data_IF_190497413155
#
_entry.id   IF_190497413155
#
_cell.length_a   1.000
_cell.length_b   1.000
_cell.length_c   1.000
_cell.angle_alpha   90.00
_cell.angle_beta   90.00
_cell.angle_gamma   90.00
#
_symmetry.space_group_name_H-M   'P 1'
#
loop_
_entity.id
_entity.type
_entity.pdbx_description
1 polymer ?
#
# COMPACT_ATOMS: atom_id res chain seq x y z
N UNK A 1 -3.21 9.38 7.25
CA UNK A 1 -3.77 9.81 8.53
C UNK A 1 -2.95 8.88 9.21
N UNK A 2 -2.30 9.14 10.37
CA UNK A 2 -1.04 8.55 11.51
C UNK A 2 -1.86 7.88 12.38
N UNK A 3 -2.22 6.48 12.62
CA UNK A 3 -2.73 6.39 14.00
C UNK A 3 -1.33 5.82 14.77
N UNK A 4 -0.99 6.68 15.61
CA UNK A 4 0.10 5.51 16.80
C UNK A 4 -1.17 5.30 17.93
N UNK A 5 -1.09 4.22 18.77
CA UNK A 5 -0.87 4.52 19.88
C UNK A 5 -0.24 3.44 20.71
N UNK A 6 0.26 3.85 21.65
CA UNK A 6 1.01 3.53 22.94
C UNK A 6 0.49 2.31 23.81
N UNK A 7 1.03 1.32 23.91
CA UNK A 7 0.37 0.34 24.89
C UNK A 7 1.90 -0.56 26.22
N UNK A 8 2.18 0.09 27.25
CA UNK A 8 3.07 -0.40 28.15
C UNK A 8 1.79 -1.62 28.74
N UNK A 9 3.18 -3.13 28.49
CA UNK A 9 2.51 -3.58 29.60
C UNK A 9 1.39 -4.85 29.76
N UNK A 10 1.46 -5.31 29.59
CA UNK A 10 0.38 -6.82 30.30
C UNK A 10 -0.65 -7.05 29.03
N UNK A 11 -1.03 -8.29 28.52
CA UNK A 11 -2.31 -9.04 28.05
C UNK A 11 -3.06 -7.85 27.45
N UNK A 12 -2.73 -8.52 25.79
CA UNK A 12 -3.97 -7.17 24.64
C UNK A 12 -5.10 -8.09 24.88
N UNK A 13 -6.15 -7.69 25.48
CA UNK A 13 -7.32 -8.00 24.99
C UNK A 13 -8.57 -6.64 25.37
N UNK A 14 -8.95 -6.67 23.95
CA UNK A 14 -9.46 -5.25 23.71
C UNK A 14 -8.95 -3.80 23.83
N UNK A 15 -8.73 -3.73 22.18
CA UNK A 15 -8.27 -2.01 22.13
C UNK A 15 -9.81 -0.88 21.94
N UNK A 16 -9.82 -0.37 23.06
CA UNK A 16 -11.01 0.76 22.97
C UNK A 16 -10.22 2.68 22.15
N UNK A 17 -10.57 2.63 21.12
CA UNK A 17 -9.82 4.10 20.61
C UNK A 17 -10.58 5.70 21.01
N UNK A 18 -9.76 6.57 21.31
CA UNK A 18 -9.83 7.97 21.33
C UNK A 18 -9.33 8.43 20.29
N UNK A 19 -10.44 9.75 20.09
CA UNK A 19 -9.83 10.75 18.78
C UNK A 19 -8.91 11.60 19.36
N UNK A 20 -8.03 12.10 18.54
CA UNK A 20 -7.79 13.52 18.67
C UNK A 20 -7.25 13.59 17.24
N UNK A 21 -8.21 15.41 17.05
CA UNK A 21 -8.01 16.37 16.22
C UNK A 21 -6.87 16.98 15.61
N UNK A 22 -6.14 17.50 14.66
CA UNK A 22 -5.36 18.38 14.59
C UNK A 22 -5.59 18.92 13.66
N UNK A 23 -6.25 20.53 13.62
CA UNK A 23 -6.56 21.65 12.63
C UNK A 23 -5.47 21.97 12.18
N UNK A 24 -5.74 21.83 10.58
CA UNK A 24 -4.17 22.46 9.57
C UNK A 24 -5.79 23.69 8.91
N UNK A 25 -5.26 25.14 9.39
CA UNK A 25 -5.65 25.85 8.64
C UNK A 25 -5.19 26.65 7.69
N UNK A 26 -5.83 27.55 6.24
CA UNK A 26 -5.12 27.54 5.03
C UNK A 26 -4.30 29.32 4.64
N UNK A 27 -3.34 28.81 4.64
CA UNK A 27 -2.18 29.90 4.18
C UNK A 27 -2.41 30.04 2.62
N UNK A 28 -2.67 31.32 2.21
CA UNK A 28 -2.69 32.35 1.21
C UNK A 28 -1.59 32.97 0.70
N UNK A 29 -1.19 33.11 -0.91
CA UNK A 29 -0.77 33.93 -1.82
C UNK A 29 0.97 33.09 -1.93
N UNK A 30 0.94 33.26 -2.93
CA UNK A 30 0.89 33.99 -3.98
C UNK A 30 1.26 33.94 -5.83
N UNK A 31 0.51 33.96 -6.81
CA UNK A 31 0.69 33.54 -8.40
C UNK A 31 1.20 34.39 -9.03
N UNK A 32 2.38 34.74 -9.65
CA UNK A 32 2.70 35.77 -10.68
C UNK A 32 3.85 34.71 -12.15
N UNK A 33 3.10 34.77 -12.85
CA UNK A 33 3.68 34.29 -14.14
C UNK A 33 5.10 34.44 -14.51
N UNK A 34 5.85 34.10 -15.33
CA UNK A 34 6.65 34.70 -16.47
C UNK A 34 6.19 33.71 -17.90
N UNK A 35 6.50 34.91 -18.60
CA UNK A 35 6.87 34.78 -20.43
C UNK A 35 8.20 34.53 -20.85
N UNK A 36 7.94 33.81 -21.80
CA UNK A 36 9.13 33.11 -22.22
C UNK A 36 9.95 33.98 -23.23
N UNK A 37 11.27 33.67 -23.22
CA UNK A 37 12.25 34.64 -24.32
C UNK A 37 13.16 33.67 -25.19
N UNK A 38 12.74 33.51 -26.77
CA UNK A 38 13.87 33.04 -27.44
C UNK A 38 14.97 33.80 -27.67
N UNK A 39 15.97 33.14 -27.74
CA UNK A 39 17.11 33.52 -28.36
C UNK A 39 18.21 32.44 -28.22
N UNK A 40 18.24 32.21 -29.88
CA UNK A 40 19.71 31.48 -30.32
C UNK A 40 21.00 32.20 -30.20
N UNK A 41 22.07 31.67 -29.90
CA UNK A 41 23.25 32.17 -30.05
C UNK A 41 23.84 30.60 -30.45
N UNK A 42 24.83 31.26 -31.83
CA UNK A 42 25.81 30.50 -32.51
C UNK A 42 27.01 29.88 -31.50
N UNK A 43 27.15 28.79 -32.19
CA UNK A 43 28.69 28.23 -32.20
C UNK A 43 29.63 28.39 -32.81
N UNK A 44 30.58 28.89 -32.41
CA UNK A 44 32.11 29.43 -33.23
C UNK A 44 33.09 28.32 -32.64
N UNK A 45 33.72 27.45 -34.26
CA UNK A 45 34.84 26.24 -34.18
C UNK A 45 35.86 27.19 -34.15
N UNK A 46 36.35 26.95 -32.92
CA UNK A 46 38.01 27.47 -32.72
C UNK A 46 39.06 26.33 -33.81
N UNK A 47 39.81 26.72 -34.43
CA UNK A 47 41.13 25.65 -35.10
C UNK A 47 42.01 25.54 -34.57
N UNK A 48 42.53 24.20 -33.68
CA UNK A 48 43.47 23.54 -33.22
C UNK A 48 44.87 23.58 -34.09
N UNK A 49 45.95 24.29 -33.70
CA UNK A 49 46.92 24.43 -34.27
C UNK A 49 47.89 23.65 -33.64
N UNK A 50 48.99 22.52 -33.82
CA UNK A 50 49.65 21.33 -33.27
C UNK A 50 51.30 22.65 -33.35
N UNK A 51 51.68 22.52 -31.87
CA UNK A 51 52.88 22.81 -31.85
C UNK A 51 53.67 21.56 -30.93
N UNK A 52 54.67 20.93 -31.21
CA UNK A 52 55.45 20.12 -30.52
C UNK A 52 56.78 20.95 -29.97
N UNK A 53 56.71 20.92 -29.12
CA UNK A 53 58.59 20.68 -28.45
C UNK A 53 58.44 20.53 -26.77
N UNK A 54 59.45 18.98 -26.82
CA UNK A 54 60.84 19.05 -25.80
C UNK A 54 60.19 18.98 -24.71
N UNK A 55 60.11 17.61 -24.17
CA UNK A 55 60.73 17.09 -22.66
C UNK A 55 61.82 18.09 -21.83
N UNK A 56 61.26 18.46 -20.57
CA UNK A 56 62.26 18.99 -19.62
C UNK A 56 61.10 17.95 -18.24
N UNK A 57 62.43 17.56 -17.38
CA UNK A 57 62.58 17.01 -16.42
C UNK A 57 62.44 18.05 -15.13
N UNK A 58 61.08 18.03 -14.36
CA UNK A 58 60.93 19.00 -13.36
C UNK A 58 59.97 18.53 -12.64
N UNK A 59 60.85 18.99 -10.99
CA UNK A 59 60.15 17.93 -9.73
C UNK A 59 59.12 18.11 -8.97
N UNK A 60 58.83 17.16 -8.40
CA UNK A 60 57.91 16.95 -7.47
C UNK A 60 57.76 18.01 -6.36
N UNK A 61 56.26 19.19 -6.61
CA UNK A 61 56.50 20.40 -4.86
C UNK A 61 54.48 20.18 -5.23
N UNK A 62 54.06 19.50 -4.00
CA UNK A 62 52.84 19.71 -3.99
C UNK A 62 51.00 19.55 -4.66
N UNK A 63 51.00 18.47 -4.71
CA UNK A 63 49.69 18.15 -4.74
C UNK A 63 48.57 18.31 -3.98
N UNK A 64 47.76 19.45 -3.78
CA UNK A 64 47.05 19.61 -2.99
C UNK A 64 46.09 18.32 -2.52
N UNK A 65 46.07 17.68 -1.65
CA UNK A 65 45.47 16.54 -1.14
C UNK A 65 43.63 17.66 -1.04
N UNK A 66 42.75 17.30 -2.07
CA UNK A 66 41.47 17.50 -2.11
C UNK A 66 40.87 16.31 -1.34
N UNK A 67 41.04 16.83 0.09
CA UNK A 67 39.89 16.35 0.68
C UNK A 67 38.23 16.61 0.05
N UNK A 68 38.10 15.52 -0.70
CA UNK A 68 36.67 15.49 -1.42
C UNK A 68 35.63 15.51 -0.48
N UNK A 69 34.95 16.25 0.47
CA UNK A 69 33.83 15.72 1.29
C UNK A 69 33.08 14.71 0.43
N UNK A 70 33.09 13.64 1.79
CA UNK A 70 32.08 12.79 1.05
C UNK A 70 30.99 12.62 1.71
N UNK A 71 30.37 13.72 0.44
CA UNK A 71 28.84 14.64 1.25
C UNK A 71 28.19 12.96 0.77
N UNK A 72 27.40 12.38 1.48
CA UNK A 72 26.54 11.31 1.60
C UNK A 72 25.54 11.58 0.19
N UNK A 73 25.83 11.13 -0.99
CA UNK A 73 25.00 10.97 -2.16
C UNK A 73 24.03 10.35 -1.83
N UNK A 74 22.69 10.76 -1.27
CA UNK A 74 21.66 10.21 -1.23
C UNK A 74 21.34 10.05 -2.77
N UNK A 75 21.73 8.67 -3.60
CA UNK A 75 21.62 8.65 -4.62
C UNK A 75 20.68 7.73 -4.86
N UNK A 76 19.02 8.55 -5.40
CA UNK A 76 18.43 7.55 -6.29
C UNK A 76 18.62 6.53 -6.78
N UNK A 77 18.31 5.30 -6.50
CA UNK A 77 18.57 3.70 -6.77
C UNK A 77 17.43 3.28 -8.00
N UNK A 78 18.01 2.72 -9.20
CA UNK A 78 17.09 2.22 -9.81
C UNK A 78 16.87 0.40 -9.22
N UNK A 79 15.32 0.36 -8.84
CA UNK A 79 14.68 -0.29 -8.47
C UNK A 79 14.13 -1.60 -9.49
N UNK A 80 14.63 -2.45 -9.27
CA UNK A 80 14.00 -3.81 -10.83
C UNK A 80 13.83 -4.67 -9.95
N UNK A 81 12.43 -4.94 -10.09
CA UNK A 81 11.62 -6.14 -9.78
C UNK A 81 10.90 -6.92 -11.16
N UNK A 82 10.34 -8.38 -10.55
CA UNK A 82 9.54 -8.65 -11.83
C UNK A 82 8.58 -9.30 -10.63
N UNK A 83 7.22 -9.10 -11.19
CA UNK A 83 5.79 -9.43 -10.61
C UNK A 83 5.22 -10.90 -11.49
N UNK A 84 4.70 -11.96 -11.28
CA UNK A 84 4.76 -13.28 -11.98
C UNK A 84 3.39 -13.35 -10.96
N UNK A 85 2.09 -12.94 -12.08
CA UNK A 85 0.63 -13.07 -11.59
C UNK A 85 0.19 -14.55 -11.87
N UNK A 86 -0.67 -15.31 -11.20
CA UNK A 86 -1.18 -16.68 -11.49
C UNK A 86 -1.87 -16.78 -10.69
N UNK A 87 -2.86 -17.86 -11.06
CA UNK A 87 -4.03 -18.16 -10.19
C UNK A 87 -3.64 -19.34 -9.66
N UNK A 88 -4.02 -19.24 -8.06
CA UNK A 88 -3.88 -20.55 -7.17
C UNK A 88 -4.90 -20.35 -6.05
N UNK A 89 -4.76 -20.96 -5.25
CA UNK A 89 -5.58 -20.68 -3.45
C UNK A 89 -4.66 -19.89 -2.51
N UNK A 90 -5.75 -19.62 -1.92
CA UNK A 90 -5.03 -19.10 -0.76
C UNK A 90 -6.23 -19.49 0.61
N UNK A 91 -5.79 -19.63 1.43
CA UNK A 91 -6.26 -20.50 3.07
C UNK A 91 -5.87 -19.54 3.87
N UNK A 92 -5.68 -17.91 4.00
CA UNK A 92 -5.53 -17.59 5.06
C UNK A 92 -6.16 -16.95 6.53
N UNK A 93 -7.54 -18.05 6.40
CA UNK A 93 -8.23 -17.66 8.02
C UNK A 93 -9.09 -19.22 7.71
N UNK A 94 -8.19 -20.33 7.03
CA UNK A 94 -8.66 -21.74 7.38
C UNK A 94 -9.54 -22.02 6.49
N UNK A 95 -10.15 -20.85 5.51
CA UNK A 95 -11.10 -21.68 4.20
C UNK A 95 -10.09 -21.39 3.26
N UNK A 96 -10.42 -22.21 2.15
CA UNK A 96 -9.66 -22.78 1.36
C UNK A 96 -10.51 -21.79 -0.22
N UNK A 97 -10.27 -20.76 -0.64
CA UNK A 97 -10.79 -20.37 -2.05
C UNK A 97 -9.60 -19.76 -3.00
N UNK A 98 -10.16 -19.98 -4.30
CA UNK A 98 -9.54 -19.63 -5.26
C UNK A 98 -9.05 -17.75 -5.05
N UNK A 99 -7.79 -17.79 -5.42
CA UNK A 99 -7.14 -16.07 -5.64
C UNK A 99 -5.80 -16.20 -6.23
N UNK A 100 -5.72 -14.50 -6.52
CA UNK A 100 -4.86 -14.44 -7.68
C UNK A 100 -3.45 -14.09 -6.65
N UNK A 101 -2.39 -14.88 -7.15
CA UNK A 101 -0.86 -14.93 -6.70
C UNK A 101 0.08 -14.05 -7.13
N UNK A 102 0.60 -13.06 -6.69
CA UNK A 102 1.73 -12.68 -7.14
C UNK A 102 2.96 -13.07 -6.46
N UNK A 103 4.20 -13.78 -7.48
CA UNK A 103 5.14 -14.46 -6.99
C UNK A 103 4.54 -15.59 -6.26
N UNK A 104 3.49 -16.27 -6.40
CA UNK A 104 3.50 -17.22 -5.57
C UNK A 104 2.38 -17.45 -4.25
N UNK A 105 2.51 -16.08 -3.51
CA UNK A 105 1.56 -15.71 -2.02
C UNK A 105 0.85 -14.18 -2.87
N UNK A 106 -0.40 -14.65 -1.70
CA UNK A 106 -1.33 -13.04 -1.87
C UNK A 106 -1.13 -13.00 0.20
N UNK A 107 -0.96 -11.51 0.28
CA UNK A 107 -0.79 -10.39 -0.10
C UNK A 107 0.52 -11.24 -0.99
N UNK A 108 0.76 -10.06 -2.34
CA UNK A 108 2.02 -9.77 -2.98
C UNK A 108 3.02 -9.44 -2.36
N UNK A 109 4.57 -9.70 -2.53
CA UNK A 109 5.63 -9.02 -1.90
C UNK A 109 5.37 -7.65 -0.94
N UNK A 110 5.92 -7.46 -0.08
CA UNK A 110 6.62 -5.96 0.08
C UNK A 110 6.85 -5.31 -0.51
N UNK A 111 7.01 -4.21 -0.99
CA UNK A 111 7.86 -3.45 -1.52
C UNK A 111 8.58 -2.42 -0.56
N UNK A 112 9.77 -2.40 -0.37
CA UNK A 112 10.21 -1.21 0.18
C UNK A 112 11.23 -0.81 -0.28
N UNK A 113 10.88 0.69 -1.11
CA UNK A 113 11.89 1.48 -1.64
C UNK A 113 11.93 3.08 -0.74
N UNK A 114 12.81 3.77 -1.02
CA UNK A 114 13.37 5.23 -0.76
C UNK A 114 12.63 6.38 -1.61
N UNK A 115 12.58 7.41 -0.81
CA UNK A 115 12.01 8.64 -1.50
C UNK A 115 13.42 9.10 -2.84
N UNK A 116 12.91 9.20 -3.77
CA UNK A 116 13.77 9.63 -4.60
C UNK A 116 14.48 8.65 -5.95
N UNK A 117 13.92 6.92 -5.24
CA UNK A 117 14.31 6.39 -5.92
C UNK A 117 13.45 6.45 -7.21
N UNK A 118 13.93 5.47 -8.49
CA UNK A 118 13.17 5.31 -9.49
C UNK A 118 13.12 3.65 -9.50
N UNK A 119 11.63 3.26 -9.97
CA UNK A 119 11.09 1.85 -9.45
C UNK A 119 10.78 1.33 -10.96
N UNK A 120 11.39 0.08 -11.46
CA UNK A 120 10.63 -0.22 -12.50
C UNK A 120 10.35 -1.77 -12.66
N UNK A 121 9.00 -2.22 -12.26
CA UNK A 121 8.26 -3.66 -12.37
C UNK A 121 7.84 -3.83 -13.58
N UNK A 122 8.36 -5.10 -14.33
CA UNK A 122 7.66 -6.21 -15.00
C UNK A 122 6.88 -6.73 -14.22
N UNK A 123 5.66 -6.41 -15.14
CA UNK A 123 4.56 -7.44 -14.91
C UNK A 123 4.15 -8.25 -15.55
N UNK A 124 4.06 -9.58 -14.68
CA UNK A 124 3.87 -11.10 -16.27
C UNK A 124 2.55 -11.70 -15.76
N UNK A 125 1.98 -11.61 -16.55
CA UNK A 125 0.41 -12.53 -16.37
C UNK A 125 0.47 -13.83 -16.93
N UNK A 126 0.67 -14.79 -16.06
CA UNK A 126 0.19 -16.00 -16.28
C UNK A 126 -1.13 -16.40 -15.60
N UNK A 127 -1.59 -15.38 -15.38
CA UNK A 127 -3.72 -16.12 -15.14
C UNK A 127 -4.21 -16.12 -16.27
N UNK A 128 -5.47 -16.49 -16.77
CA UNK A 128 -6.72 -16.85 -17.32
C UNK A 128 -7.20 -16.12 -18.09
N UNK A 129 -7.16 -14.73 -17.30
CA UNK A 129 -7.73 -13.28 -17.89
C UNK A 129 -7.06 -11.83 -17.89
N UNK A 130 -7.26 -11.07 -18.34
CA UNK A 130 -6.59 -9.62 -18.60
C UNK A 130 -6.07 -9.18 -17.17
N UNK A 131 -4.93 -8.32 -16.33
CA UNK A 131 -4.90 -7.66 -15.44
C UNK A 131 -4.61 -6.61 -15.55
N UNK A 132 -4.24 -5.16 -14.62
CA UNK A 132 -3.59 -4.51 -14.97
C UNK A 132 -3.17 -4.11 -13.11
N UNK A 133 -2.02 -3.56 -12.63
CA UNK A 133 -1.34 -2.99 -11.52
C UNK A 133 -1.65 -1.81 -11.31
N UNK A 134 -2.33 -1.13 -10.77
CA UNK A 134 -2.02 0.33 -9.56
C UNK A 134 -1.44 0.33 -9.03
N UNK A 135 -1.18 1.62 -8.84
CA UNK A 135 -0.05 1.74 -8.24
C UNK A 135 -0.68 2.79 -6.86
N UNK A 136 -1.36 2.78 -5.73
CA UNK A 136 -2.04 3.20 -5.08
C UNK A 136 -1.53 4.56 -4.38
N UNK A 137 -2.26 5.46 -4.57
CA UNK A 137 -1.31 6.87 -4.80
C UNK A 137 0.66 7.80 -4.50
N UNK A 138 0.76 6.33 -5.31
CA UNK A 138 1.80 7.12 -6.21
C UNK A 138 1.10 7.93 -7.64
N UNK A 139 2.14 8.87 -7.30
CA UNK A 139 2.16 10.33 -8.01
C UNK A 139 1.93 10.51 -9.73
N UNK A 140 2.81 9.60 -9.85
CA UNK A 140 3.12 8.77 -11.64
C UNK A 140 3.63 10.24 -12.53
N UNK A 141 4.11 11.41 -11.51
CA UNK A 141 4.49 12.91 -12.36
C UNK A 141 5.79 12.15 -13.51
N UNK A 142 5.20 13.00 -14.87
CA UNK A 142 5.49 12.56 -15.88
C UNK A 142 5.78 10.86 -16.41
N UNK A 143 4.89 10.08 -15.89
CA UNK A 143 4.89 8.68 -16.24
C UNK A 143 3.39 8.35 -16.31
N UNK A 144 2.61 9.01 -16.62
CA UNK A 144 0.86 8.36 -16.52
C UNK A 144 0.73 7.17 -17.30
N UNK A 145 1.04 7.09 -18.31
CA UNK A 145 1.12 5.27 -18.85
C UNK A 145 1.75 4.12 -17.40
N UNK A 146 2.19 4.91 -16.79
CA UNK A 146 2.19 3.59 -15.62
C UNK A 146 1.63 3.56 -14.61
N UNK A 147 0.17 4.28 -14.57
CA UNK A 147 -0.71 4.58 -13.47
C UNK A 147 -1.04 3.31 -13.35
N UNK A 148 -1.66 2.57 -14.36
CA UNK A 148 -2.41 0.88 -14.25
C UNK A 148 -4.03 0.60 -14.49
N UNK A 149 -4.52 1.80 -14.37
CA UNK A 149 -6.08 1.89 -15.14
C UNK A 149 -6.37 1.93 -16.51
N UNK A 150 -7.12 0.64 -16.80
CA UNK A 150 -7.39 -0.08 -17.94
C UNK A 150 -8.27 1.01 -18.53
N UNK A 151 -8.51 1.16 -19.54
CA UNK A 151 -9.16 1.78 -20.82
C UNK A 151 -8.65 3.49 -20.72
N UNK A 152 -8.01 4.38 -19.54
CA UNK A 152 -7.70 5.19 -19.37
C UNK A 152 -5.81 5.46 -19.57
N UNK A 153 -5.22 5.07 -18.60
CA UNK A 153 -3.45 4.96 -18.93
C UNK A 153 -3.01 3.56 -19.79
N UNK A 154 -3.32 2.89 -20.10
CA UNK A 154 -3.27 1.29 -20.35
C UNK A 154 -4.10 0.53 -20.87
N UNK A 155 -4.00 0.19 -21.86
CA UNK A 155 -4.59 -1.20 -21.92
C UNK A 155 -4.38 -2.42 -20.77
N UNK A 156 -4.87 -3.24 -20.58
CA UNK A 156 -5.08 -4.72 -20.01
C UNK A 156 -3.80 -5.48 -20.17
N UNK A 157 -3.07 -6.05 -19.15
CA UNK A 157 -2.29 -7.22 -19.73
C UNK A 157 -2.96 -8.67 -20.12
N UNK A 158 -2.67 -8.64 -21.53
CA UNK A 158 -3.08 -10.23 -21.50
C UNK A 158 -2.71 -11.11 -20.89
N UNK A 159 -3.54 -11.88 -21.20
CA UNK A 159 -2.64 -13.64 -20.89
C UNK A 159 -1.44 -14.33 -21.40
N UNK A 160 -0.04 -14.40 -21.04
CA UNK A 160 1.02 -14.75 -21.50
C UNK A 160 1.91 -13.19 -21.91
N UNK A 161 1.10 -11.98 -21.53
CA UNK A 161 1.61 -10.79 -21.87
C UNK A 161 2.47 -10.51 -20.41
N UNK A 162 3.03 -9.56 -20.93
CA UNK A 162 3.65 -8.44 -19.60
C UNK A 162 3.77 -6.78 -20.24
N UNK A 163 4.00 -6.18 -19.10
CA UNK A 163 4.19 -4.82 -19.11
C UNK A 163 4.97 -4.42 -17.93
N UNK A 164 5.73 -3.03 -18.45
CA UNK A 164 6.75 -2.67 -17.43
C UNK A 164 6.29 -1.09 -17.14
N UNK A 165 6.01 -1.40 -15.73
CA UNK A 165 5.74 -0.34 -14.88
C UNK A 165 7.33 0.99 -14.67
N UNK A 166 7.32 1.89 -15.01
CA UNK A 166 8.26 3.08 -14.78
C UNK A 166 7.81 4.39 -14.55
N UNK A 167 8.35 4.42 -12.76
CA UNK A 167 8.00 5.74 -12.53
C UNK A 167 9.53 6.09 -11.27
N UNK A 168 9.35 6.84 -10.81
CA UNK A 168 10.23 8.46 -10.13
C UNK A 168 9.43 8.68 -8.53
N UNK A 169 9.93 7.83 -7.22
CA UNK A 169 9.61 8.08 -6.22
C UNK A 169 9.68 9.34 -5.52
N UNK A 170 8.35 10.34 -5.25
CA UNK A 170 9.00 11.69 -5.01
C UNK A 170 7.95 12.25 -3.67
N UNK A 171 7.37 11.26 -3.07
CA UNK A 171 6.92 11.12 -2.01
C UNK A 171 7.24 10.15 -1.18
N UNK A 172 7.45 9.75 0.26
CA UNK A 172 7.28 9.04 1.26
C UNK A 172 6.31 8.62 1.94
N UNK A 173 6.07 7.43 2.96
CA UNK A 173 5.05 7.05 3.45
C UNK A 173 4.61 5.62 3.09
N UNK A 174 3.53 5.22 3.55
CA UNK A 174 2.74 3.86 3.28
C UNK A 174 1.61 3.70 2.25
N UNK A 175 2.00 3.06 0.96
CA UNK A 175 1.38 3.12 0.05
C UNK A 175 1.02 1.46 -0.26
N UNK A 176 0.73 1.13 -1.33
CA UNK A 176 0.21 0.24 -1.84
C UNK A 176 -0.37 0.05 -3.34
N UNK A 177 -0.15 -1.33 -3.98
CA UNK A 177 -0.51 -1.95 -5.56
C UNK A 177 -1.63 -2.75 -5.26
N UNK A 178 -2.80 -2.81 -6.54
CA UNK A 178 -3.70 -3.77 -6.65
C UNK A 178 -4.01 -3.44 -8.18
N UNK A 179 -4.74 -5.12 -8.36
CA UNK A 179 -5.54 -4.56 -9.81
C UNK A 179 -6.36 -3.69 -9.94
N UNK A 180 -6.58 -3.04 -11.14
CA UNK A 180 -7.73 -1.82 -11.78
C UNK A 180 -8.61 -2.86 -12.51
N UNK A 181 -8.33 -4.34 -12.44
CA UNK A 181 -9.35 -4.54 -14.20
C UNK A 181 -9.92 -5.84 -13.01
N UNK A 182 -11.27 -5.22 -13.13
CA UNK A 182 -12.82 -6.15 -12.63
C UNK A 182 -12.19 -6.06 -10.77
N UNK A 183 -12.76 -6.79 -10.11
CA UNK A 183 -12.72 -7.12 -8.79
C UNK A 183 -11.72 -7.79 -8.14
N UNK A 184 -10.43 -8.31 -9.28
CA UNK A 184 -9.39 -9.05 -8.91
C UNK A 184 -8.57 -8.56 -7.56
N UNK A 185 -8.93 -7.08 -7.29
CA UNK A 185 -8.59 -6.93 -6.01
C UNK A 185 -8.71 -7.66 -4.77
N UNK A 186 -10.36 -8.38 -4.48
CA UNK A 186 -11.34 -8.54 -3.65
C UNK A 186 -10.69 -10.25 -3.90
N UNK A 187 -10.59 -10.69 -4.94
CA UNK A 187 -9.68 -12.01 -4.82
C UNK A 187 -7.84 -12.45 -4.61
N UNK A 188 -7.53 -11.11 -4.06
CA UNK A 188 -6.14 -11.18 -3.49
C UNK A 188 -5.08 -10.42 -4.58
N UNK A 189 -5.81 -10.03 -5.53
CA UNK A 189 -4.24 -9.33 -6.61
C UNK A 189 -3.94 -8.11 -6.02
N UNK A 190 -2.94 -7.65 -4.66
CA UNK A 190 -2.79 -6.80 -3.82
C UNK A 190 -1.52 -7.22 -3.07
N UNK A 191 -0.53 -5.95 -2.91
CA UNK A 191 0.51 -6.06 -1.48
C UNK A 191 0.63 -4.60 -1.46
N UNK A 192 1.58 -4.59 -0.85
CA UNK A 192 2.09 -2.96 -0.22
C UNK A 192 3.35 -2.55 -0.17
N UNK A 193 3.19 -1.15 -0.19
CA UNK A 193 4.75 -0.37 -0.78
C UNK A 193 5.08 0.80 0.35
N UNK A 194 6.28 0.40 1.00
CA UNK A 194 6.39 1.47 2.00
C UNK A 194 8.01 2.26 1.91
N UNK A 195 7.50 3.34 1.33
CA UNK A 195 8.46 4.23 1.15
C UNK A 195 9.57 5.09 2.37
N UNK A 196 10.47 4.71 2.07
CA UNK A 196 11.57 5.17 3.74
C UNK A 196 11.45 6.62 3.22
N UNK A 197 10.81 7.73 4.03
CA UNK A 197 11.52 9.36 4.33
C UNK A 197 12.99 9.42 4.05
N UNK A 198 13.41 10.59 2.91
CA UNK A 198 14.82 11.06 2.49
C UNK A 198 15.39 11.47 4.28
N UNK A 199 16.13 11.66 4.36
CA UNK A 199 17.07 12.11 5.53
C UNK A 199 17.03 13.05 5.80
N UNK A 200 16.52 13.95 5.02
CA UNK A 200 16.54 16.31 5.18
C UNK A 200 14.87 15.53 5.67
N UNK A 201 13.86 15.11 5.57
CA UNK A 201 12.33 15.30 5.94
C UNK A 201 12.62 15.23 7.76
N UNK A 202 11.57 16.14 8.55
CA UNK A 202 11.50 16.60 9.33
C UNK A 202 10.71 15.63 10.48
N UNK A 203 11.30 15.56 11.26
CA UNK A 203 9.94 14.32 12.00
C UNK A 203 9.51 14.98 13.25
N UNK A 204 8.76 14.37 13.50
CA UNK A 204 8.23 15.11 14.43
C UNK A 204 8.06 14.41 16.01
N UNK A 205 9.18 13.83 16.00
CA UNK A 205 9.76 13.19 17.44
C UNK A 205 9.27 13.99 18.49
N UNK A 206 9.67 15.66 18.32
CA UNK A 206 9.79 16.70 19.23
C UNK A 206 8.45 16.85 19.93
N UNK A 207 7.43 16.33 19.55
CA UNK A 207 5.88 16.64 20.15
C UNK A 207 5.80 15.18 20.87
N UNK A 208 6.61 14.20 20.49
CA UNK A 208 6.82 12.96 21.91
C UNK A 208 7.42 13.26 22.71
N UNK A 209 8.99 13.40 23.01
CA UNK A 209 10.06 14.10 24.04
C UNK A 209 11.16 14.73 23.56
N UNK A 210 11.21 15.46 24.87
CA UNK A 210 12.68 16.51 24.31
C UNK A 210 13.81 15.73 24.87
N UNK A 211 13.60 13.94 25.15
CA UNK A 211 15.05 13.68 25.88
C UNK A 211 15.65 13.26 24.10
N UNK A 212 16.65 13.63 24.44
CA UNK A 212 17.76 12.98 22.83
C UNK A 212 18.17 11.75 22.81
N UNK A 213 18.37 11.06 24.50
CA UNK A 213 17.87 9.11 23.99
C UNK A 213 16.68 8.88 23.12
N UNK A 214 15.30 9.27 24.40
CA UNK A 214 14.23 9.10 23.36
C UNK A 214 14.10 9.38 22.02
N UNK A 215 14.65 10.58 21.19
CA UNK A 215 14.55 10.83 20.39
C UNK A 215 15.09 10.06 19.25
N UNK A 216 16.40 9.37 19.65
CA UNK A 216 17.07 8.58 18.84
C UNK A 216 16.66 7.53 18.64
N UNK A 217 16.16 6.72 19.93
CA UNK A 217 15.22 5.48 19.74
C UNK A 217 14.18 5.01 18.82
N UNK A 218 13.52 6.56 18.86
CA UNK A 218 12.14 6.92 17.89
C UNK A 218 12.41 6.85 16.73
N UNK A 219 13.85 7.76 16.12
CA UNK A 219 14.44 7.25 15.04
C UNK A 219 14.79 6.36 14.95
N UNK A 220 15.34 5.19 15.81
CA UNK A 220 15.31 3.68 15.25
C UNK A 220 14.52 3.19 15.27
N UNK A 221 13.82 3.47 15.55
CA UNK A 221 12.20 2.67 15.59
C UNK A 221 11.85 2.80 14.33
N UNK A 222 12.09 3.82 13.81
CA UNK A 222 11.16 4.48 12.17
C UNK A 222 11.91 3.70 11.11
N UNK A 223 12.81 3.40 11.35
CA UNK A 223 13.59 3.01 10.37
C UNK A 223 12.79 1.54 9.57
N UNK A 224 12.80 0.96 10.54
CA UNK A 224 12.28 -0.69 10.34
C UNK A 224 10.81 -0.35 11.21
N UNK A 225 9.97 -0.54 10.65
CA UNK A 225 8.47 0.07 10.97
C UNK A 225 7.88 -1.59 11.29
N UNK A 226 7.15 -2.55 11.90
CA UNK A 226 6.43 -2.85 11.62
C UNK A 226 4.95 -2.83 10.77
N UNK A 227 4.83 -3.31 9.77
CA UNK A 227 3.73 -3.14 8.86
C UNK A 227 2.65 -3.99 9.02
N UNK A 228 1.49 -3.09 8.74
CA UNK A 228 0.16 -3.49 9.81
C UNK A 228 -0.83 -3.55 8.59
N UNK A 229 -0.96 -3.98 7.75
CA UNK A 229 -1.93 -4.06 6.73
C UNK A 229 -3.36 -4.92 7.22
N UNK A 230 -4.38 -4.01 6.89
CA UNK A 230 -5.42 -4.80 7.76
C UNK A 230 -6.89 -4.58 6.58
N UNK A 231 -7.10 -5.45 5.77
CA UNK A 231 -8.68 -5.64 5.16
C UNK A 231 -8.92 -6.53 5.05
N UNK A 232 -10.64 -6.79 4.13
CA UNK A 232 -11.51 -7.40 4.31
C UNK A 232 -11.23 -8.60 3.96
N UNK A 233 -12.44 -9.57 3.87
CA UNK A 233 -11.94 -10.87 3.39
C UNK A 233 -12.95 -11.59 3.23
N UNK A 234 -13.52 -12.04 2.29
CA UNK A 234 -14.96 -13.14 1.88
C UNK A 234 -14.44 -14.06 1.43
N UNK A 235 -15.43 -15.44 1.55
CA UNK A 235 -14.78 -17.01 1.10
C UNK A 235 -15.54 -16.77 -0.34
N UNK A 236 -16.35 -16.20 -0.86
CA UNK A 236 -16.29 -16.03 -2.16
C UNK A 236 -15.62 -15.62 -3.03
N UNK A 237 -15.57 -15.87 -4.50
CA UNK A 237 -14.94 -15.27 -5.31
C UNK A 237 -15.50 -13.86 -5.62
N UNK A 238 -14.84 -12.85 -6.20
CA UNK A 238 -15.12 -11.54 -6.48
C UNK A 238 -16.06 -11.54 -7.78
N UNK A 239 -16.23 -12.65 -8.58
CA UNK A 239 -17.54 -12.92 -9.82
C UNK A 239 -18.57 -13.38 -9.38
N UNK A 240 -18.25 -14.51 -8.14
CA UNK A 240 -19.76 -15.13 -7.56
C UNK A 240 -20.40 -13.64 -6.75
N UNK A 241 -19.67 -13.08 -6.41
CA UNK A 241 -19.87 -11.83 -5.39
C UNK A 241 -21.13 -10.75 -6.24
N UNK A 242 -20.43 -10.61 -7.33
CA UNK A 242 -20.82 -9.77 -8.10
C UNK A 242 -22.22 -10.33 -8.99
N UNK A 243 -22.31 -11.60 -9.03
CA UNK A 243 -23.38 -12.08 -9.73
C UNK A 243 -24.29 -12.59 -8.94
N UNK A 244 -24.23 -12.68 -7.74
CA UNK A 244 -25.48 -12.12 -6.70
C UNK A 244 -25.75 -10.60 -6.31
N UNK A 245 -24.49 -9.69 -6.79
CA UNK A 245 -25.38 -8.41 -6.43
C UNK A 245 -26.42 -7.99 -7.91
N UNK A 246 -25.90 -8.62 -9.10
CA UNK A 246 -26.56 -8.51 -9.68
C UNK A 246 -27.90 -9.11 -10.41
N UNK A 247 -27.92 -10.16 -9.45
CA UNK A 247 -29.15 -10.90 -9.63
C UNK A 247 -29.61 -10.56 -8.28
N UNK A 248 -29.76 -10.23 -7.34
CA UNK A 248 -30.62 -9.71 -6.35
C UNK A 248 -30.66 -8.24 -5.99
N UNK A 249 -29.99 -7.44 -6.15
CA UNK A 249 -30.19 -6.02 -6.26
C UNK A 249 -29.85 -5.72 -4.74
N UNK A 250 -29.24 -6.54 -3.81
CA UNK A 250 -28.88 -6.35 -2.60
C UNK A 250 -27.60 -5.91 -2.50
N UNK A 251 -26.92 -4.78 -1.80
CA UNK A 251 -26.18 -4.35 -1.78
C UNK A 251 -24.87 -5.27 -0.24
N UNK A 252 -23.35 -5.42 -1.34
CA UNK A 252 -22.89 -6.59 -0.37
C UNK A 252 -21.61 -6.47 0.49
N UNK A 253 -22.54 -5.91 2.05
CA UNK A 253 -21.45 -5.54 2.53
C UNK A 253 -21.26 -6.39 3.93
N UNK A 254 -21.88 -7.93 3.27
CA UNK A 254 -21.21 -8.99 4.27
C UNK A 254 -19.93 -9.87 4.22
N UNK A 255 -18.90 -9.75 5.17
CA UNK A 255 -17.46 -10.04 4.79
C UNK A 255 -17.81 -11.06 5.91
N UNK A 256 -16.39 -12.14 5.66
CA UNK A 256 -15.98 -13.16 6.45
C UNK A 256 -15.51 -12.91 7.33
N UNK A 257 -14.33 -12.42 7.39
CA UNK A 257 -13.07 -12.04 8.43
C UNK A 257 -12.50 -10.84 7.85
N UNK A 258 -11.36 -10.35 8.84
CA UNK A 258 -10.55 -9.04 8.71
C UNK A 258 -9.13 -9.98 8.62
N UNK A 259 -8.84 -9.56 8.12
CA UNK A 259 -6.95 -10.02 7.90
C UNK A 259 -6.06 -9.26 8.45
N UNK A 260 -4.98 -9.43 8.70
CA UNK A 260 -3.84 -8.79 9.20
C UNK A 260 -2.62 -9.54 8.37
N UNK A 261 -1.79 -8.89 7.42
CA UNK A 261 -1.13 -8.89 6.65
C UNK A 261 -1.15 -10.49 6.25
N UNK A 262 -2.42 -10.71 5.82
CA UNK A 262 -3.00 -12.34 5.33
C UNK A 262 -3.33 -12.97 6.43
N UNK A 263 -3.73 -12.75 7.62
CA UNK A 263 -3.30 -13.94 8.88
C UNK A 263 -4.70 -13.38 9.31
N UNK A 264 -5.57 -14.35 9.81
CA UNK A 264 -6.55 -14.17 10.58
C UNK A 264 -7.38 -15.77 11.03
N UNK A 265 -8.38 -15.39 11.58
CA UNK A 265 -9.49 -16.54 11.22
C UNK A 265 -10.76 -16.30 11.85
N UNK A 266 -11.90 -16.77 11.67
CA UNK A 266 -13.02 -16.58 11.97
C UNK A 266 -13.54 -17.25 13.53
N UNK A 267 -14.24 -16.19 13.52
CA UNK A 267 -14.76 -16.16 14.97
C UNK A 267 -16.32 -15.57 14.59
N UNK A 268 -17.04 -17.01 15.14
CA UNK A 268 -18.82 -16.64 15.19
C UNK A 268 -19.36 -15.62 16.37
N UNK A 269 -19.62 -15.11 16.67
CA UNK A 269 -20.38 -14.27 17.61
C UNK A 269 -21.38 -14.90 18.01
N UNK A 270 -21.32 -14.81 19.69
CA UNK A 270 -22.79 -14.96 20.17
C UNK A 270 -23.44 -14.13 19.94
N UNK A 271 -25.21 -14.47 18.93
CA UNK A 271 -26.21 -13.84 18.44
C UNK A 271 -26.58 -13.07 19.45
N UNK A 272 -26.15 -13.10 20.75
CA UNK A 272 -27.47 -11.96 21.79
C UNK A 272 -26.56 -11.11 21.72
N UNK A 273 -24.96 -11.47 22.18
CA UNK A 273 -24.07 -10.68 22.73
C UNK A 273 -23.91 -9.54 21.48
N UNK A 274 -23.77 -10.01 19.93
CA UNK A 274 -23.63 -8.93 18.75
C UNK A 274 -24.76 -8.13 18.67
N UNK A 275 -25.81 -8.52 18.69
CA UNK A 275 -27.15 -7.90 18.71
C UNK A 275 -27.32 -6.74 19.98
N UNK A 276 -26.36 -7.08 21.02
CA UNK A 276 -26.51 -5.68 21.48
C UNK A 276 -25.51 -5.23 21.56
N UNK A 277 -24.75 -5.42 20.69
CA UNK A 277 -23.65 -4.14 20.18
C UNK A 277 -23.95 -3.17 19.44
N UNK A 278 -24.74 -3.65 18.33
CA UNK A 278 -25.33 -3.07 16.91
C UNK A 278 -26.20 -1.99 17.40
N UNK A 279 -26.31 -1.06 16.12
CA UNK A 279 -27.59 -0.23 16.02
C UNK A 279 -28.79 -0.90 16.01
N UNK A 280 -29.70 0.00 16.55
CA UNK A 280 -30.96 -0.13 16.32
C UNK A 280 -31.55 -0.71 15.19
N UNK A 281 -31.03 0.06 13.76
CA UNK A 281 -31.20 0.48 12.36
C UNK A 281 -30.34 -1.28 11.56
N UNK A 282 -29.62 -1.84 12.45
CA UNK A 282 -28.97 -2.86 11.95
C UNK A 282 -29.33 -4.00 12.42
N UNK A 283 -30.01 -4.35 13.00
CA UNK A 283 -30.47 -5.16 13.92
C UNK A 283 -31.59 -5.99 13.02
N UNK A 284 -32.26 -7.04 13.19
CA UNK A 284 -31.02 -8.42 13.51
C UNK A 284 -30.06 -8.47 12.94
N UNK A 285 -29.11 -9.06 13.55
CA UNK A 285 -27.42 -9.27 12.92
C UNK A 285 -27.91 -10.99 12.58
N UNK A 286 -27.24 -11.51 11.56
CA UNK A 286 -26.76 -12.89 11.27
C UNK A 286 -25.99 -13.43 12.37
N UNK A 287 -25.68 -14.92 11.99
CA UNK A 287 -24.47 -15.47 13.02
C UNK A 287 -23.47 -15.32 12.55
N UNK A 288 -22.93 -14.38 11.02
CA UNK A 288 -21.96 -13.72 10.29
C UNK A 288 -21.98 -12.55 10.92
N UNK A 289 -22.59 -11.73 11.64
CA UNK A 289 -22.53 -10.19 12.26
C UNK A 289 -22.82 -9.17 11.01
N UNK A 290 -23.82 -10.05 9.81
CA UNK A 290 -24.50 -9.26 9.20
C UNK A 290 -25.57 -8.38 9.31
N UNK A 291 -25.81 -7.44 8.96
CA UNK A 291 -27.62 -7.00 8.14
C UNK A 291 -28.30 -8.07 7.26
N UNK A 292 -29.60 -8.45 7.95
CA UNK A 292 -30.50 -8.69 7.02
C UNK A 292 -30.22 -8.34 5.72
N UNK A 293 -30.85 -9.23 4.66
CA UNK A 293 -30.77 -8.97 3.19
C UNK A 293 -31.59 -8.13 3.28
N UNK A 294 -32.75 -8.03 3.50
CA UNK A 294 -34.01 -7.06 3.64
C UNK A 294 -33.68 -6.30 4.92
N UNK A 295 -32.65 -5.48 5.46
CA UNK A 295 -32.48 -4.31 5.99
C UNK A 295 -32.00 -3.50 5.09
N UNK A 296 -33.12 -2.24 5.54
CA UNK A 296 -33.27 -1.24 4.18
C UNK A 296 -32.42 -0.23 3.47
N UNK A 297 -30.60 -0.32 4.81
CA UNK A 297 -29.52 0.04 4.20
C UNK A 297 -29.35 -0.90 3.45
N UNK A 298 -29.34 -2.13 2.81
CA UNK A 298 -28.87 -3.29 1.79
C UNK A 298 -29.27 -3.64 0.94
N UNK A 299 -30.60 -2.80 0.54
CA UNK A 299 -31.47 -3.04 -0.68
C UNK A 299 -32.20 -1.45 -0.87
N UNK A 300 -31.52 -0.39 -1.12
CA UNK A 300 -32.11 0.43 -1.92
C UNK A 300 -32.62 1.12 -2.45
N UNK A 301 -33.03 -0.32 -3.80
CA UNK A 301 -33.68 -0.38 -4.85
C UNK A 301 -34.85 -0.63 -4.66
N UNK A 302 -36.36 -0.26 -5.19
CA UNK A 302 -37.33 -0.81 -5.08
C UNK A 302 -37.73 -2.25 -5.16
N UNK A 303 -36.92 -2.93 -6.41
CA UNK A 303 -36.87 -3.67 -7.47
C UNK A 303 -35.90 -4.96 -6.88
N UNK A 304 -35.23 -5.09 -5.66
CA UNK A 304 -34.17 -5.71 -4.80
C UNK A 304 -35.33 -7.02 -4.60
N UNK A 305 -34.66 -8.19 -4.60
CA UNK A 305 -34.86 -9.74 -4.30
C UNK A 305 -34.00 -10.03 -2.94
N UNK A 306 -34.44 -9.31 -1.97
CA UNK A 306 -33.90 -10.09 -0.64
C UNK A 306 -34.03 -11.34 -0.13
N UNK A 307 -35.18 -12.06 -0.71
CA UNK A 307 -35.13 -13.46 -0.42
C UNK A 307 -34.46 -14.46 -0.96
N UNK A 308 -34.03 -14.02 -2.14
CA UNK A 308 -33.56 -15.18 -2.76
C UNK A 308 -31.81 -14.95 -2.84
N UNK A 309 -31.34 -14.07 -2.45
CA UNK A 309 -29.99 -14.08 -1.43
C UNK A 309 -29.20 -15.60 -1.07
N UNK A 310 -27.95 -15.83 -1.82
CA UNK A 310 -27.55 -17.36 -1.31
C UNK A 310 -27.42 -16.87 0.24
N UNK A 311 -28.18 -18.11 1.22
CA UNK A 311 -27.67 -17.76 2.57
C UNK A 311 -26.98 -18.46 3.01
N UNK A 312 -25.82 -18.83 2.13
CA UNK A 312 -24.28 -19.03 2.47
C UNK A 312 -23.72 -18.03 3.24
N UNK A 313 -23.90 -17.50 1.82
CA UNK A 313 -22.81 -15.81 2.42
C UNK A 313 -23.76 -14.66 3.30
N UNK A 314 -24.55 -15.23 3.59
CA UNK A 314 -24.90 -14.29 4.60
C UNK A 314 -25.01 -14.94 5.94
N UNK A 315 -25.60 -16.24 6.05
CA UNK A 315 -25.84 -16.54 7.37
C UNK A 315 -24.93 -17.52 8.08
N UNK A 316 -24.43 -18.71 7.40
CA UNK A 316 -23.67 -19.46 7.72
C UNK A 316 -22.70 -18.54 8.07
N UNK A 317 -21.79 -19.27 9.06
CA UNK A 317 -20.78 -18.72 9.87
C UNK A 317 -19.86 -20.36 10.47
N UNK A 318 -19.00 -20.38 10.38
CA UNK A 318 -17.64 -21.78 10.97
C UNK A 318 -16.87 -21.18 11.45
N UNK A 319 -16.57 -20.97 12.84
CA UNK A 319 -15.30 -20.90 13.44
C UNK A 319 -13.92 -21.69 12.98
N UNK A 320 -13.14 -20.75 12.67
CA UNK A 320 -11.84 -21.69 12.18
C UNK A 320 -10.72 -21.25 13.47
N UNK A 321 -9.05 -21.98 13.22
CA UNK A 321 -8.54 -21.97 14.12
C UNK A 321 -7.14 -22.34 12.91
N UNK A 322 -6.87 -20.65 13.05
CA UNK A 322 -5.56 -20.13 12.01
C UNK A 322 -5.09 -19.44 12.82
N UNK A 323 -3.18 -19.16 12.29
CA UNK A 323 -2.61 -18.05 13.84
C UNK A 323 -3.27 -16.71 13.17
N UNK A 324 -3.39 -15.58 14.03
CA UNK A 324 -3.07 -14.66 14.04
C UNK A 324 -1.91 -13.71 13.16
N UNK A 325 -1.52 -12.81 12.97
CA UNK A 325 -0.21 -12.06 12.47
C UNK A 325 0.70 -11.81 14.13
N UNK A 326 1.40 -11.60 14.53
CA UNK A 326 2.21 -11.76 15.41
C UNK A 326 3.60 -10.87 15.15
N UNK A 327 3.81 -10.39 16.07
CA UNK A 327 4.86 -9.25 15.83
C UNK A 327 5.93 -9.59 17.22
N UNK A 328 7.16 -9.57 16.70
CA UNK A 328 7.86 -10.12 17.95
C UNK A 328 8.71 -8.81 18.30
N UNK A 329 8.86 -8.08 19.26
CA UNK A 329 9.27 -7.37 19.69
C UNK A 329 10.63 -7.16 21.04
N UNK A 330 11.49 -6.74 20.64
CA UNK A 330 12.56 -6.42 21.96
C UNK A 330 12.31 -5.51 22.55
N UNK A 331 12.24 -6.08 24.14
CA UNK A 331 12.13 -4.86 25.51
C UNK A 331 13.34 -3.78 25.43
N UNK A 332 14.01 -4.48 24.78
CA UNK A 332 15.75 -3.64 24.96
C UNK A 332 15.61 -2.76 23.55
N UNK A 333 14.71 -2.59 22.74
CA UNK A 333 14.92 -1.64 21.86
C UNK A 333 13.74 -0.31 22.07
N UNK A 334 13.26 -0.72 23.39
CA UNK A 334 12.62 0.75 23.92
C UNK A 334 11.60 1.30 23.56
N UNK A 335 11.22 1.48 21.91
CA UNK A 335 10.15 1.68 21.20
C UNK A 335 10.41 1.03 20.02
N UNK A 336 9.02 0.80 19.46
CA UNK A 336 8.66 -0.16 17.77
C UNK A 336 8.13 0.81 17.51
N UNK A 337 7.74 1.27 16.16
CA UNK A 337 7.00 1.99 15.21
C UNK A 337 6.01 0.73 14.56
N UNK A 338 4.78 1.62 14.07
CA UNK A 338 3.87 0.53 13.09
C UNK A 338 3.62 1.62 12.17
N UNK A 339 3.38 1.13 10.84
CA UNK A 339 2.72 1.31 10.01
C UNK A 339 1.78 0.68 9.61
N UNK A 340 0.53 1.82 9.58
CA UNK A 340 -0.79 0.76 9.46
C UNK A 340 -1.38 1.53 7.91
N UNK A 341 -1.86 -0.08 7.03
CA UNK A 341 -2.86 0.20 5.67
C UNK A 341 -3.67 -0.43 6.41
N UNK A 342 -5.15 0.55 5.77
CA UNK A 342 -6.60 0.06 5.91
C UNK A 342 -6.99 0.08 4.69
N UNK A 343 -7.10 -0.99 4.06
CA UNK A 343 -7.49 -1.88 2.22
C UNK A 343 -8.86 -1.90 2.15
#
# INVERSE_FOLDING_TARGET
>A
MIYQETVRGVEVQQIRARKAYADCGPSREMARGVEPRDGRSELSVAKYRETTHRILSMQLRNVPLLIGALLPAVRAALRQHTLTITNGTNNADGITRSSWLLNGQTPGPHFVWDEGDDVSVTVVNNGPEPITIHWHGIEQYGTPWSDGVPGLTQYPIGPGENFVYNFTLYQYGFYWYHSHYKMQLDDGLKGTIYIRPGSSRSKPFSQISNDTTVLKQLETAEVNPLMLNVYDYKHYSSEYWMSEWERTDVEQLCIDNILVNGKGQVKCPNITEINSLAASYQKPLTNKGCMYPNNSLMFPYPDSKPSTVDPNMWYNCSNTATPFEVFTVKESDGWVSFILLVS
#
